data_IF_680525047820
#
_entry.id   IF_680525047820
#
_cell.length_a   1.000
_cell.length_b   1.000
_cell.length_c   1.000
_cell.angle_alpha   90.00
_cell.angle_beta   90.00
_cell.angle_gamma   90.00
#
_symmetry.space_group_name_H-M   'P 1'
#
loop_
_entity.id
_entity.type
_entity.pdbx_description
1 polymer ?
#
# COMPACT_ATOMS: atom_id res chain seq x y z
N UNK A 1 2.41 -15.30 -13.21
CA UNK A 1 3.07 -15.51 -11.63
C UNK A 1 1.65 -15.16 -10.44
N UNK A 2 1.50 -14.09 -10.46
CA UNK A 2 0.02 -13.06 -9.81
C UNK A 2 -0.99 -14.33 -9.58
N UNK A 3 -1.51 -14.27 -10.58
CA UNK A 3 -2.58 -15.62 -10.82
C UNK A 3 -2.51 -16.84 -10.08
N UNK A 4 -1.36 -17.30 -10.17
CA UNK A 4 -0.66 -18.69 -9.37
C UNK A 4 -0.48 -18.41 -8.11
N UNK A 5 -0.72 -17.21 -7.24
CA UNK A 5 -1.03 -17.05 -5.91
C UNK A 5 0.92 -16.53 -5.37
N UNK A 6 1.62 -15.96 -6.71
CA UNK A 6 2.93 -15.80 -6.19
C UNK A 6 2.67 -14.06 -6.53
N UNK A 7 2.98 -13.72 -5.15
CA UNK A 7 3.29 -12.32 -4.99
C UNK A 7 4.31 -11.43 -6.00
N UNK A 8 3.85 -10.85 -6.55
CA UNK A 8 5.22 -9.46 -7.51
C UNK A 8 5.03 -8.42 -6.95
N UNK A 9 5.87 -8.16 -6.72
CA UNK A 9 6.29 -6.73 -5.85
C UNK A 9 7.41 -5.80 -6.88
N UNK A 10 7.15 -4.42 -6.92
CA UNK A 10 7.67 -3.52 -7.53
C UNK A 10 8.30 -2.57 -6.60
N UNK A 11 9.13 -1.99 -6.59
CA UNK A 11 10.14 -0.55 -5.89
C UNK A 11 10.44 0.63 -7.18
N UNK A 12 9.84 1.74 -7.24
CA UNK A 12 10.39 2.41 -7.92
C UNK A 12 10.82 3.30 -7.57
N UNK A 13 12.49 3.07 -7.98
CA UNK A 13 13.90 4.12 -7.41
C UNK A 13 14.22 5.10 -8.46
N UNK A 14 13.56 5.04 -9.61
CA UNK A 14 14.35 6.01 -10.73
C UNK A 14 12.75 6.29 -11.96
N UNK A 15 13.02 6.11 -12.94
CA UNK A 15 12.08 6.56 -14.12
C UNK A 15 11.72 5.02 -14.44
N UNK A 16 10.11 4.83 -14.64
CA UNK A 16 9.63 4.16 -15.02
C UNK A 16 8.23 4.71 -16.16
N UNK A 17 8.98 4.75 -17.59
CA UNK A 17 8.30 4.58 -18.82
C UNK A 17 8.03 4.04 -19.89
N UNK A 18 6.80 4.69 -20.74
CA UNK A 18 6.16 3.92 -21.73
C UNK A 18 6.28 2.63 -21.16
N UNK A 19 6.24 1.02 -22.07
CA UNK A 19 6.41 -0.16 -22.09
C UNK A 19 6.83 -0.42 -20.55
N UNK A 20 8.07 0.07 -19.87
CA UNK A 20 8.46 0.36 -18.54
C UNK A 20 7.17 0.40 -17.13
N UNK A 21 6.07 1.43 -17.69
CA UNK A 21 5.35 1.90 -16.37
C UNK A 21 4.52 0.12 -16.30
N UNK A 22 4.48 -0.44 -17.22
CA UNK A 22 3.74 -2.21 -16.44
C UNK A 22 4.28 -2.22 -16.20
N UNK A 23 5.65 -2.85 -15.28
CA UNK A 23 6.62 -3.17 -14.89
C UNK A 23 5.98 -2.68 -13.21
N UNK A 24 5.74 -1.88 -12.77
CA UNK A 24 5.09 -1.93 -11.34
C UNK A 24 3.53 -1.97 -11.63
N UNK A 25 3.18 -1.50 -12.97
CA UNK A 25 1.15 -0.99 -12.48
C UNK A 25 0.86 -2.73 -13.28
N UNK A 26 1.52 -3.86 -12.74
CA UNK A 26 1.00 -4.84 -12.66
C UNK A 26 1.30 -5.72 -11.52
N UNK A 27 2.01 -5.27 -10.95
CA UNK A 27 2.52 -6.17 -9.81
C UNK A 27 1.74 -5.92 -8.58
N UNK A 28 1.19 -6.75 -7.94
CA UNK A 28 0.59 -7.32 -6.39
C UNK A 28 0.53 -6.02 -5.37
N UNK A 29 2.17 -5.43 -5.56
CA UNK A 29 2.58 -3.90 -4.44
C UNK A 29 3.29 -3.59 -5.01
N UNK A 30 3.06 -2.21 -4.93
CA UNK A 30 4.10 -1.21 -5.16
C UNK A 30 4.33 -0.14 -4.51
N UNK A 31 5.74 -0.14 -4.79
CA UNK A 31 6.35 1.07 -3.57
C UNK A 31 7.01 2.06 -4.45
N UNK A 32 7.08 3.27 -4.33
CA UNK A 32 7.75 4.64 -5.29
C UNK A 32 8.44 5.43 -3.81
N UNK A 33 10.08 5.45 -4.42
CA UNK A 33 10.16 6.28 -4.35
C UNK A 33 10.29 7.96 -3.64
N UNK A 34 9.91 8.65 -2.79
CA UNK A 34 9.29 9.80 -3.00
C UNK A 34 10.28 10.87 -3.82
N UNK A 35 11.44 11.03 -3.82
CA UNK A 35 11.90 11.94 -4.54
C UNK A 35 12.52 11.77 -5.97
N UNK A 36 12.37 10.38 -6.19
CA UNK A 36 13.29 10.35 -7.55
C UNK A 36 12.28 9.07 -8.46
N UNK A 37 11.30 8.21 -7.46
CA UNK A 37 10.48 7.55 -8.07
C UNK A 37 9.85 8.42 -9.69
N UNK A 38 9.56 7.86 -10.34
CA UNK A 38 8.47 8.69 -11.77
C UNK A 38 7.84 7.37 -12.06
N UNK A 39 6.66 7.14 -12.54
CA UNK A 39 5.61 6.11 -13.45
C UNK A 39 5.04 6.90 -14.43
N UNK A 40 4.89 6.76 -15.78
CA UNK A 40 4.39 7.57 -17.12
C UNK A 40 3.90 6.77 -18.32
N UNK A 41 3.37 6.54 -18.93
CA UNK A 41 3.37 5.80 -20.33
C UNK A 41 4.09 7.19 -21.59
N UNK A 42 3.55 7.95 -21.00
CA UNK A 42 4.43 9.45 -21.72
C UNK A 42 4.88 10.31 -20.99
N UNK A 43 6.37 10.32 -21.12
CA UNK A 43 7.00 10.84 -20.02
C UNK A 43 6.71 12.96 -20.96
N UNK A 44 7.53 13.73 -19.81
CA UNK A 44 6.99 15.38 -20.02
C UNK A 44 7.85 15.76 -21.22
N UNK A 45 8.63 14.85 -22.43
CA UNK A 45 9.72 15.61 -23.68
C UNK A 45 7.83 15.13 -24.52
N UNK A 46 7.30 13.81 -24.15
CA UNK A 46 6.35 13.24 -25.44
C UNK A 46 4.60 14.38 -24.70
N UNK A 47 4.71 14.84 -23.67
CA UNK A 47 3.89 15.08 -23.45
C UNK A 47 3.49 16.76 -23.79
N UNK A 48 4.91 17.31 -23.95
CA UNK A 48 4.75 18.57 -24.62
C UNK A 48 5.11 18.20 -25.90
N UNK A 49 5.38 17.47 -26.63
CA UNK A 49 5.17 17.34 -28.19
C UNK A 49 3.85 17.04 -28.68
N UNK A 50 3.05 16.27 -27.90
CA UNK A 50 1.91 15.89 -28.69
C UNK A 50 0.91 17.00 -27.77
N UNK A 51 1.51 18.10 -26.72
CA UNK A 51 0.10 18.97 -26.10
C UNK A 51 0.35 20.26 -26.18
N UNK A 52 1.92 20.48 -26.13
CA UNK A 52 2.56 21.57 -25.99
C UNK A 52 2.36 21.98 -24.21
N UNK A 53 1.95 20.94 -24.01
CA UNK A 53 2.03 21.15 -21.66
C UNK A 53 3.45 20.86 -21.53
N UNK A 54 3.41 21.50 -20.51
CA UNK A 54 5.04 21.97 -19.69
C UNK A 54 4.89 21.55 -18.24
N UNK A 55 4.91 20.27 -17.92
CA UNK A 55 4.62 19.44 -16.78
C UNK A 55 6.24 18.46 -15.99
N UNK A 56 6.17 18.72 -14.76
CA UNK A 56 7.53 18.44 -14.55
C UNK A 56 7.55 16.94 -14.30
N UNK A 57 8.72 15.59 -14.15
CA UNK A 57 8.89 14.04 -14.36
C UNK A 57 7.65 13.73 -13.33
N UNK A 58 7.80 15.07 -11.89
CA UNK A 58 7.12 14.44 -10.40
C UNK A 58 5.90 14.89 -10.42
N UNK A 59 5.44 16.35 -10.83
CA UNK A 59 4.37 16.24 -11.37
C UNK A 59 3.30 15.75 -12.53
N UNK A 60 3.78 15.09 -13.26
CA UNK A 60 3.48 13.88 -14.21
C UNK A 60 3.34 12.64 -13.57
N UNK A 61 4.15 12.37 -12.69
CA UNK A 61 4.30 10.85 -12.95
C UNK A 61 4.77 10.60 -11.16
N UNK A 62 4.82 11.35 -10.51
CA UNK A 62 6.02 11.12 -8.99
C UNK A 62 5.05 9.98 -8.18
N UNK A 63 5.65 10.12 -6.72
CA UNK A 63 5.35 9.16 -5.72
C UNK A 63 3.69 9.93 -5.13
N UNK A 64 4.12 11.03 -5.32
CA UNK A 64 2.75 11.97 -4.82
C UNK A 64 2.01 11.41 -5.11
N UNK A 65 1.61 11.81 -6.81
CA UNK A 65 0.24 11.43 -7.73
C UNK A 65 0.06 10.08 -7.66
N UNK A 66 1.00 8.95 -7.49
CA UNK A 66 0.58 7.67 -7.63
C UNK A 66 -0.02 7.28 -6.37
N UNK A 67 0.25 7.74 -5.41
CA UNK A 67 -0.08 7.28 -3.94
C UNK A 67 -1.26 7.93 -3.66
N UNK A 68 -1.72 9.27 -3.68
CA UNK A 68 -2.62 10.23 -3.06
C UNK A 68 -3.65 10.47 -4.49
N UNK A 69 -3.70 10.21 -5.66
CA UNK A 69 -4.38 10.40 -6.68
C UNK A 69 -4.64 9.29 -7.79
N UNK A 70 -3.69 9.05 -7.86
CA UNK A 70 -4.25 7.70 -8.83
C UNK A 70 -4.17 6.17 -8.86
N UNK A 71 -3.50 5.87 -7.18
CA UNK A 71 -3.60 4.61 -7.15
C UNK A 71 -3.06 3.58 -7.06
N UNK A 72 -2.21 4.16 -8.93
CA UNK A 72 -1.16 3.23 -9.12
C UNK A 72 -0.08 2.75 -8.37
N UNK A 73 0.28 3.56 -7.14
CA UNK A 73 1.62 2.95 -6.00
C UNK A 73 0.90 2.82 -4.56
N UNK A 74 0.41 1.70 -4.08
CA UNK A 74 0.36 1.84 -2.58
C UNK A 74 0.91 2.36 -1.46
N UNK A 75 2.17 2.69 -1.56
CA UNK A 75 3.05 3.01 -0.64
C UNK A 75 3.96 4.05 -0.98
N UNK A 76 4.35 5.43 -0.28
CA UNK A 76 5.44 6.22 -0.64
C UNK A 76 6.68 5.71 0.69
N UNK A 77 7.41 6.02 -0.04
CA UNK A 77 9.13 5.99 0.74
C UNK A 77 9.65 7.34 0.96
N UNK A 78 9.68 7.96 1.70
CA UNK A 78 10.78 9.04 1.89
C UNK A 78 11.88 8.78 1.94
N UNK A 79 13.02 9.01 1.43
CA UNK A 79 14.31 8.87 1.61
C UNK A 79 14.59 9.74 2.92
N UNK A 80 15.70 9.03 3.76
CA UNK A 80 15.90 9.08 5.30
C UNK A 80 16.67 10.54 5.47
N UNK A 81 16.58 11.48 6.29
CA UNK A 81 17.02 12.51 6.33
C UNK A 81 18.28 12.72 6.75
N UNK A 82 19.60 13.55 6.19
CA UNK A 82 21.07 13.58 6.97
C UNK A 82 21.91 13.16 5.63
N UNK A 83 21.26 12.39 4.44
CA UNK A 83 21.86 11.49 3.77
C UNK A 83 22.97 12.09 2.86
N UNK A 84 24.43 11.89 2.46
CA UNK A 84 24.87 12.53 1.67
C UNK A 84 25.95 11.81 0.97
N UNK A 85 25.28 11.40 -0.11
CA UNK A 85 26.08 10.36 -0.89
C UNK A 85 25.32 10.51 -2.28
N UNK A 86 26.09 9.81 -3.59
CA UNK A 86 25.67 9.25 -4.53
C UNK A 86 24.24 8.66 -4.59
N UNK A 87 22.90 9.66 -5.22
CA UNK A 87 21.88 9.42 -5.02
C UNK A 87 21.41 7.87 -5.74
N UNK A 88 21.47 6.93 -6.16
CA UNK A 88 21.59 5.81 -6.96
C UNK A 88 21.43 4.92 -5.83
N UNK A 89 22.54 4.82 -4.69
CA UNK A 89 23.20 3.30 -4.22
C UNK A 89 21.92 3.25 -3.19
N UNK A 90 21.80 4.14 -2.89
CA UNK A 90 20.98 4.26 -1.20
C UNK A 90 19.54 4.01 -1.49
N UNK A 91 19.19 4.50 -2.82
CA UNK A 91 17.31 4.72 -3.20
C UNK A 91 17.56 2.67 -3.22
N UNK A 92 18.59 2.17 -4.11
CA UNK A 92 18.80 0.96 -4.69
C UNK A 92 18.67 0.16 -2.57
N UNK A 93 19.40 0.73 -1.66
CA UNK A 93 19.28 0.21 -0.77
C UNK A 93 18.09 -0.19 0.18
N UNK A 94 17.83 1.14 0.11
CA UNK A 94 16.30 1.42 0.91
C UNK A 94 15.08 0.64 0.31
N UNK A 95 15.54 0.33 -1.28
CA UNK A 95 14.32 -0.16 -2.05
C UNK A 95 14.87 -1.89 -1.59
N UNK A 96 16.15 -2.18 -1.57
CA UNK A 96 16.10 -3.71 -0.61
C UNK A 96 15.61 -3.97 0.36
N UNK A 97 15.70 -2.98 1.26
CA UNK A 97 15.19 -3.09 2.62
C UNK A 97 13.72 -3.15 2.80
N UNK A 98 12.96 -2.44 1.73
CA UNK A 98 11.75 -1.99 1.49
C UNK A 98 11.06 -3.53 1.11
N UNK A 99 11.69 -4.28 -0.02
CA UNK A 99 11.31 -5.46 -0.73
C UNK A 99 11.00 -6.76 0.26
N UNK A 100 12.02 -6.54 1.03
CA UNK A 100 12.62 -7.15 2.54
C UNK A 100 11.36 -7.39 3.53
N UNK A 101 10.65 -6.59 3.29
CA UNK A 101 9.67 -6.19 5.14
C UNK A 101 8.32 -6.40 3.86
N UNK A 102 8.37 -5.92 2.65
CA UNK A 102 7.24 -6.46 2.06
C UNK A 102 6.67 -7.81 1.70
N UNK A 103 8.17 -8.59 1.55
CA UNK A 103 8.04 -10.12 1.30
C UNK A 103 8.04 -10.83 2.77
N UNK A 104 8.56 -10.64 3.97
CA UNK A 104 8.36 -10.56 5.05
C UNK A 104 6.38 -10.83 5.05
N UNK A 105 5.85 -10.00 5.34
CA UNK A 105 4.40 -9.57 5.44
C UNK A 105 3.66 -10.67 4.28
N UNK A 106 3.91 -10.71 2.90
CA UNK A 106 2.95 -11.20 1.83
C UNK A 106 3.66 -12.85 2.29
N UNK A 107 4.76 -13.23 2.36
CA UNK A 107 5.15 -14.89 2.60
C UNK A 107 4.91 -15.71 3.60
N UNK A 108 4.19 -15.38 4.60
CA UNK A 108 3.56 -16.12 5.79
C UNK A 108 2.47 -16.29 5.11
N UNK A 109 2.48 -18.09 4.91
CA UNK A 109 0.98 -18.73 4.81
C UNK A 109 1.40 -18.95 6.68
N UNK A 110 0.18 -18.13 7.21
CA UNK A 110 0.07 -18.58 8.44
C UNK A 110 -1.48 -19.89 8.70
N UNK A 111 -1.17 -20.91 9.84
CA UNK A 111 -1.68 -21.59 9.93
C UNK A 111 -2.87 -21.50 11.31
N UNK A 112 -3.63 -21.77 10.90
CA UNK A 112 -5.15 -21.70 11.76
C UNK A 112 -5.04 -22.62 13.24
N UNK A 113 -4.98 -21.99 14.43
CA UNK A 113 -6.20 -22.18 14.90
C UNK A 113 -6.20 -21.28 16.23
N UNK A 114 -7.20 -20.13 16.75
CA UNK A 114 -7.48 -20.62 18.28
C UNK A 114 -7.89 -18.97 18.31
N UNK A 115 -9.60 -19.10 19.04
CA UNK A 115 -10.45 -17.78 19.01
C UNK A 115 -9.91 -16.69 19.58
N UNK A 116 -9.68 -15.39 19.52
CA UNK A 116 -9.71 -14.12 20.57
C UNK A 116 -11.12 -14.20 20.48
N UNK A 117 -11.23 -14.63 22.31
CA UNK A 117 -12.13 -14.26 23.06
C UNK A 117 -12.81 -12.50 23.15
N UNK A 118 -13.65 -12.29 22.23
CA UNK A 118 -14.00 -10.77 21.85
C UNK A 118 -14.75 -9.90 23.19
N UNK A 119 -15.33 -10.44 24.60
CA UNK A 119 -15.76 -9.94 25.49
C UNK A 119 -15.16 -8.85 25.66
N UNK A 120 -14.36 -8.06 25.84
CA UNK A 120 -13.64 -6.83 26.17
C UNK A 120 -13.39 -5.73 25.46
N UNK A 121 -14.07 -6.33 23.83
CA UNK A 121 -14.24 -5.26 22.85
C UNK A 121 -15.56 -4.95 22.20
N UNK A 122 -15.92 -4.20 23.50
CA UNK A 122 -17.73 -3.77 23.24
C UNK A 122 -18.38 -3.08 24.44
N UNK A 123 -17.86 -2.91 25.48
CA UNK A 123 -18.13 -1.62 26.46
C UNK A 123 -18.30 -0.30 25.75
N UNK A 124 -19.17 -0.04 26.11
CA UNK A 124 -19.28 1.45 25.18
C UNK A 124 -18.48 2.53 25.98
N UNK A 125 -18.03 2.34 27.37
CA UNK A 125 -17.43 2.80 28.43
C UNK A 125 -16.13 2.96 27.81
N UNK A 126 -15.63 2.35 27.10
CA UNK A 126 -14.25 1.75 26.75
C UNK A 126 -13.58 1.46 25.49
N UNK A 127 -14.92 2.39 24.69
CA UNK A 127 -14.48 2.01 23.20
C UNK A 127 -13.34 2.78 23.13
N UNK A 128 -12.04 2.39 21.82
CA UNK A 128 -10.93 3.12 21.80
C UNK A 128 -11.41 4.25 20.77
N UNK A 129 -11.19 5.28 21.17
CA UNK A 129 -11.40 6.60 20.79
C UNK A 129 -10.71 6.96 19.42
N UNK A 130 -9.78 6.08 19.41
CA UNK A 130 -9.09 6.00 17.82
C UNK A 130 -9.34 4.37 17.53
N UNK A 131 -9.15 4.24 15.65
CA UNK A 131 -9.64 2.98 14.89
C UNK A 131 -7.73 2.65 15.29
N UNK A 132 -6.78 3.51 15.43
CA UNK A 132 -5.80 2.50 15.06
C UNK A 132 -5.01 1.85 16.54
N UNK A 133 -5.92 2.37 17.61
CA UNK A 133 -5.82 1.86 18.85
C UNK A 133 -6.49 -0.06 19.27
N UNK A 134 -7.91 0.43 18.01
CA UNK A 134 -9.03 -1.12 18.31
C UNK A 134 -7.89 -1.95 17.35
N UNK A 135 -7.10 -1.68 16.13
CA UNK A 135 -6.84 -2.50 15.21
C UNK A 135 -5.42 -3.02 16.28
N UNK A 136 -4.49 -1.95 17.29
CA UNK A 136 -3.74 -2.74 17.99
C UNK A 136 -4.31 -3.42 18.82
N UNK A 137 -5.50 -3.65 19.03
CA UNK A 137 -5.46 -5.02 20.34
C UNK A 137 -6.47 -6.38 19.47
N UNK A 138 -7.06 -5.73 17.79
CA UNK A 138 -7.81 -6.87 17.50
C UNK A 138 -6.21 -7.39 16.36
N UNK A 139 -5.84 -6.79 16.14
CA UNK A 139 -4.35 -7.52 15.35
C UNK A 139 -3.20 -8.40 16.07
N UNK A 140 -3.23 -9.55 15.36
CA UNK A 140 -2.00 -10.34 16.37
C UNK A 140 -0.59 -9.84 16.17
N UNK A 141 -0.43 -8.76 15.19
CA UNK A 141 1.02 -8.22 15.56
C UNK A 141 0.58 -6.68 15.60
N UNK A 142 -0.54 -6.36 16.18
CA UNK A 142 -1.03 -4.62 16.34
C UNK A 142 -0.84 -4.34 15.02
N UNK A 143 -0.96 -2.65 14.96
CA UNK A 143 -1.74 -1.89 13.67
C UNK A 143 -0.03 -1.88 12.85
N UNK A 144 0.78 -1.69 13.91
CA UNK A 144 2.12 -1.19 12.83
C UNK A 144 3.01 -2.19 12.28
N UNK A 145 2.63 -3.71 12.77
CA UNK A 145 3.17 -4.79 11.83
C UNK A 145 2.25 -5.19 11.43
N UNK A 146 0.88 -5.57 11.96
CA UNK A 146 -0.05 -6.36 11.24
C UNK A 146 -1.06 -5.89 10.88
N UNK A 147 -1.39 -4.62 10.30
CA UNK A 147 -2.17 -3.65 9.18
C UNK A 147 -1.40 -3.30 8.03
N UNK A 148 -1.86 -3.67 6.69
CA UNK A 148 -1.63 -2.97 5.69
C UNK A 148 -3.13 -2.61 5.04
N UNK A 149 -2.73 -1.04 5.83
CA UNK A 149 -3.53 0.09 5.21
C UNK A 149 -3.14 0.28 3.83
N UNK A 150 -4.72 0.13 3.23
CA UNK A 150 -4.71 0.56 1.54
C UNK A 150 -4.91 2.15 1.88
N UNK A 151 -4.03 2.74 0.72
CA UNK A 151 -3.91 4.07 0.43
C UNK A 151 -3.74 5.04 1.77
N UNK A 152 -2.34 4.30 3.12
CA UNK A 152 -2.09 5.52 3.93
C UNK A 152 -2.01 6.81 3.60
N UNK A 153 -1.62 7.46 2.64
CA UNK A 153 -1.55 8.93 2.17
C UNK A 153 -2.80 9.43 2.07
N UNK A 154 -3.80 9.15 1.41
CA UNK A 154 -5.24 9.52 0.77
C UNK A 154 -6.49 9.25 1.80
N UNK A 155 -7.34 10.08 2.10
CA UNK A 155 -8.66 9.66 2.79
C UNK A 155 -8.50 9.06 4.03
N UNK A 156 -7.34 9.65 5.00
CA UNK A 156 -6.80 9.28 6.21
C UNK A 156 -7.58 9.49 7.59
N UNK A 157 -8.56 9.98 7.12
CA UNK A 157 -9.72 9.58 8.57
C UNK A 157 -10.67 8.27 8.16
N UNK A 158 -10.46 7.53 6.86
CA UNK A 158 -10.65 6.23 6.77
C UNK A 158 -9.88 5.06 6.87
N UNK A 159 -10.21 4.56 7.47
CA UNK A 159 -8.48 3.19 7.80
C UNK A 159 -9.60 1.94 6.86
N UNK A 160 -9.08 1.84 5.91
CA UNK A 160 -9.36 0.73 5.05
C UNK A 160 -7.97 -0.46 5.09
N UNK A 161 -7.70 -1.48 5.17
CA UNK A 161 -6.81 -2.73 5.08
C UNK A 161 -6.84 -4.09 5.26
N UNK A 162 -6.06 -4.99 5.11
CA UNK A 162 -6.15 -6.03 5.56
C UNK A 162 -5.20 -6.01 6.55
N UNK A 163 -5.61 -7.36 7.75
CA UNK A 163 -5.33 -7.54 8.90
C UNK A 163 -5.55 -8.72 9.46
N UNK A 164 -4.42 -9.54 10.01
CA UNK A 164 -4.59 -10.34 10.54
C UNK A 164 -4.93 -10.57 12.34
N UNK A 165 -6.11 -10.93 12.09
CA UNK A 165 -7.08 -10.87 13.57
C UNK A 165 -6.04 -12.10 14.66
N UNK A 166 -5.71 -12.98 14.29
CA UNK A 166 -4.92 -14.19 15.06
C UNK A 166 -3.92 -14.32 14.83
N UNK A 167 -2.99 -14.47 15.80
CA UNK A 167 -2.00 -15.22 15.44
C UNK A 167 -1.77 -16.24 14.86
N UNK A 168 -2.80 -17.16 14.19
CA UNK A 168 -3.24 -18.70 13.53
C UNK A 168 -3.96 -18.22 12.46
N UNK A 169 -4.04 -16.77 11.70
CA UNK A 169 -3.91 -16.64 10.40
C UNK A 169 -5.81 -17.13 10.16
N UNK A 170 -5.88 -16.25 9.04
CA UNK A 170 -6.94 -15.39 8.40
C UNK A 170 -7.30 -13.85 8.01
N UNK A 171 -7.08 -13.77 6.72
CA UNK A 171 -7.26 -12.65 6.17
C UNK A 171 -8.41 -11.19 6.47
N UNK A 172 -8.29 -10.66 7.19
CA UNK A 172 -9.91 -9.89 6.95
C UNK A 172 -9.28 -8.84 6.60
N UNK A 173 -10.66 -8.25 5.51
CA UNK A 173 -10.86 -6.74 4.62
C UNK A 173 -11.26 -5.98 6.17
N UNK A 174 -10.56 -5.52 6.62
CA UNK A 174 -11.22 -4.45 7.90
C UNK A 174 -11.49 -3.04 7.16
N UNK A 175 -12.94 -2.57 7.51
CA UNK A 175 -12.94 -1.42 7.19
C UNK A 175 -13.01 -0.91 8.09
N UNK A 176 -12.48 -0.16 8.75
CA UNK A 176 -12.55 0.68 10.38
C UNK A 176 -12.77 1.97 9.95
N UNK A 177 -13.88 2.52 10.24
CA UNK A 177 -14.92 4.14 10.48
C UNK A 177 -14.22 5.50 11.12
N UNK A 178 -13.37 6.45 11.05
CA UNK A 178 -13.46 7.35 11.43
C UNK A 178 -12.16 7.39 12.51
N UNK A 179 -10.91 7.96 12.20
CA UNK A 179 -9.92 9.04 13.10
C UNK A 179 -10.59 10.25 13.39
N UNK A 180 -11.29 10.57 12.46
CA UNK A 180 -12.36 12.29 12.41
C UNK A 180 -13.55 12.29 11.50
N UNK A 181 -14.02 13.09 11.11
CA UNK A 181 -15.04 13.16 10.28
C UNK A 181 -14.56 12.97 8.94
N UNK A 182 -15.46 12.13 8.33
CA UNK A 182 -15.92 11.77 6.89
C UNK A 182 -15.88 13.18 5.97
N UNK A 183 -14.56 12.94 4.76
CA UNK A 183 -14.58 13.75 4.17
C UNK A 183 -15.05 12.97 2.90
N UNK A 184 -14.92 14.09 1.33
CA UNK A 184 -15.63 12.75 0.28
C UNK A 184 -13.95 12.44 -0.14
N UNK A 185 -13.05 12.07 -0.21
CA UNK A 185 -11.26 11.43 -0.31
C UNK A 185 -11.72 10.43 0.43
N UNK A 186 -12.40 10.34 1.83
CA UNK A 186 -12.71 9.07 2.14
C UNK A 186 -13.32 8.61 1.63
N UNK A 187 -14.83 9.02 1.44
CA UNK A 187 -15.78 8.15 0.24
C UNK A 187 -15.20 7.68 -1.01
N UNK A 188 -14.20 8.00 -1.68
CA UNK A 188 -13.29 7.80 -2.80
C UNK A 188 -12.65 6.82 -2.58
N UNK A 189 -11.90 6.73 -1.12
CA UNK A 189 -10.69 5.53 -0.75
C UNK A 189 -11.68 4.36 -0.61
N UNK A 190 -12.95 4.68 0.06
CA UNK A 190 -13.66 3.91 0.12
C UNK A 190 -14.26 3.14 -0.61
N UNK A 191 -14.91 3.68 -2.07
CA UNK A 191 -15.09 2.98 -3.10
C UNK A 191 -14.16 2.58 -3.98
N UNK A 192 -12.65 2.52 -3.95
CA UNK A 192 -11.69 2.15 -4.45
C UNK A 192 -11.56 3.08 -6.28
N UNK A 193 -12.11 4.20 -6.31
CA UNK A 193 -12.08 4.86 -7.47
C UNK A 193 -10.93 4.98 -8.27
N UNK A 194 -10.22 4.23 -9.25
CA UNK A 194 -9.33 4.32 -9.73
C UNK A 194 -8.14 3.17 -9.60
N UNK A 195 -8.60 2.49 -8.37
CA UNK A 195 -7.98 1.29 -7.81
C UNK A 195 -7.85 -0.44 -8.26
N UNK A 196 -7.55 -1.30 -8.87
CA UNK A 196 -7.41 -2.61 -8.61
C UNK A 196 -7.37 -2.95 -6.88
N UNK A 197 -8.09 -3.00 -6.56
CA UNK A 197 -8.12 -3.92 -5.18
C UNK A 197 -8.09 -5.60 -5.54
N UNK A 198 -7.00 -6.06 -6.10
CA UNK A 198 -7.12 -7.25 -6.38
C UNK A 198 -7.99 -8.23 -5.47
N UNK A 199 -8.58 -8.71 -5.00
CA UNK A 199 -8.88 -9.54 -4.05
C UNK A 199 -7.71 -10.68 -4.03
N UNK A 200 -7.17 -10.99 -1.99
CA UNK A 200 -6.53 -12.07 -2.02
C UNK A 200 -7.29 -13.09 -2.35
N UNK A 201 -7.18 -14.20 -3.64
CA UNK A 201 -7.32 -15.00 -4.24
C UNK A 201 -7.42 -16.25 -2.93
N UNK A 202 -8.01 -16.34 -1.96
CA UNK A 202 -7.81 -17.67 -0.83
C UNK A 202 -7.74 -18.77 -1.86
N UNK A 203 -6.88 -19.48 -2.20
CA UNK A 203 -6.58 -20.91 -2.69
C UNK A 203 -7.43 -21.99 -1.57
N UNK A 204 -8.62 -22.40 -1.98
CA UNK A 204 -8.91 -23.79 -1.44
C UNK A 204 -7.76 -25.17 -1.25
N UNK A 205 -7.07 -25.83 -0.76
CA UNK A 205 -6.19 -26.83 -0.89
C UNK A 205 -6.71 -27.82 -1.70
N UNK A 206 -7.78 -27.90 -2.63
CA UNK A 206 -8.42 -29.08 -3.11
C UNK A 206 -8.26 -29.45 -4.55
N UNK A 207 -7.01 -28.50 -5.33
CA UNK A 207 -6.49 -28.85 -6.61
C UNK A 207 -4.85 -28.74 -6.66
N UNK A 208 -4.46 -29.99 -6.42
CA UNK A 208 -3.45 -30.65 -7.10
C UNK A 208 -3.53 -31.97 -7.28
#
# INVERSE_FOLDING_TARGET
>A
MSAQGRPQLAAVVGMSTAGGAYIPAMCDEIVMCETNGTIYLAGPPLVRAATGEVVTAQDLGGAVVHTTTSGVSDQMSPLPEGHQGPVPLHVEQAAIAMLRRLTEVHCQRFKSAVPVELESVGRAEHSPRNAKELLDQLLAKGFQDGFREFMPTAGRSLLIGFGQLTASGGHVALIVGCTDELSAEDARKGVGEGTSMIPFVGHSPETL
#
